data_IF_563566709935
#
_entry.id   IF_563566709935
#
_cell.length_a   1.000
_cell.length_b   1.000
_cell.length_c   1.000
_cell.angle_alpha   90.00
_cell.angle_beta   90.00
_cell.angle_gamma   90.00
#
_symmetry.space_group_name_H-M   'P 1'
#
loop_
_entity.id
_entity.type
_entity.pdbx_description
1 polymer ?
#
# COMPACT_ATOMS: atom_id res chain seq x y z
N UNK A 1 61.28 -36.99 35.46
CA UNK A 1 62.79 -37.15 34.83
C UNK A 1 62.69 -36.79 33.71
N UNK A 2 62.74 -35.73 33.43
CA UNK A 2 64.06 -34.65 32.45
C UNK A 2 64.37 -35.09 31.18
N UNK A 3 64.38 -34.69 29.96
CA UNK A 3 64.95 -33.28 29.47
C UNK A 3 64.57 -32.75 28.36
N UNK A 4 64.37 -31.78 27.76
CA UNK A 4 65.38 -30.67 26.52
C UNK A 4 64.95 -31.57 25.30
N UNK A 5 65.12 -31.00 24.09
CA UNK A 5 65.35 -29.70 23.33
C UNK A 5 66.07 -29.35 22.77
N UNK A 6 65.98 -29.24 21.30
CA UNK A 6 67.21 -28.86 20.46
C UNK A 6 66.99 -29.02 18.84
N UNK A 7 66.98 -27.92 18.23
CA UNK A 7 67.20 -27.36 16.89
C UNK A 7 68.14 -28.45 16.56
N UNK A 8 68.54 -28.29 15.20
CA UNK A 8 69.11 -27.80 13.72
C UNK A 8 68.66 -28.39 12.67
N UNK A 9 68.96 -27.39 11.51
CA UNK A 9 68.80 -27.39 9.81
C UNK A 9 69.96 -28.24 9.56
N UNK A 10 70.61 -27.65 8.03
CA UNK A 10 69.63 -28.16 7.15
C UNK A 10 70.33 -28.69 5.72
N UNK A 11 69.74 -28.88 4.37
CA UNK A 11 70.43 -29.16 3.21
C UNK A 11 69.21 -29.00 1.96
N UNK A 12 69.91 -28.83 1.00
CA UNK A 12 69.50 -28.34 -0.22
C UNK A 12 68.48 -28.91 -1.00
N UNK A 13 68.04 -28.07 -2.29
CA UNK A 13 67.64 -28.13 -3.68
C UNK A 13 67.13 -29.47 -4.51
N UNK A 14 66.80 -29.48 -5.43
CA UNK A 14 66.17 -28.38 -6.27
C UNK A 14 64.68 -28.40 -6.70
N UNK A 15 64.27 -26.91 -7.27
CA UNK A 15 64.44 -26.56 -8.17
C UNK A 15 63.38 -26.51 -9.33
N UNK A 16 62.07 -26.29 -8.54
CA UNK A 16 60.97 -26.30 -9.90
C UNK A 16 60.70 -24.98 -10.26
N UNK A 17 61.21 -24.56 -11.31
CA UNK A 17 60.69 -23.21 -12.13
C UNK A 17 58.63 -22.98 -12.48
N UNK A 18 57.86 -22.06 -11.39
CA UNK A 18 56.84 -22.04 -11.66
C UNK A 18 56.88 -21.03 -12.42
N UNK A 19 56.50 -21.15 -13.75
CA UNK A 19 55.83 -20.30 -14.69
C UNK A 19 54.69 -19.18 -14.26
N UNK A 20 54.95 -18.00 -13.77
CA UNK A 20 54.27 -16.84 -12.72
C UNK A 20 53.42 -16.69 -14.45
N UNK A 21 51.76 -16.94 -14.95
CA UNK A 21 50.79 -16.14 -16.00
C UNK A 21 50.58 -15.49 -15.30
N UNK A 22 51.08 -13.92 -15.72
CA UNK A 22 50.37 -12.73 -15.27
C UNK A 22 49.05 -12.54 -15.98
N UNK A 23 47.96 -13.03 -15.46
CA UNK A 23 47.12 -12.71 -16.56
C UNK A 23 46.98 -11.10 -16.24
N UNK A 24 47.28 -10.29 -16.96
CA UNK A 24 46.76 -8.93 -17.22
C UNK A 24 45.38 -8.87 -17.41
N UNK A 25 44.71 -8.11 -16.40
CA UNK A 25 43.66 -7.79 -15.77
C UNK A 25 43.29 -6.25 -16.36
N UNK A 26 42.86 -6.78 -17.71
CA UNK A 26 42.73 -5.27 -18.28
C UNK A 26 41.21 -4.92 -17.46
N UNK A 27 41.61 -3.74 -16.33
CA UNK A 27 40.10 -2.98 -16.22
C UNK A 27 39.87 -2.18 -17.11
N UNK A 28 38.43 -2.72 -17.78
CA UNK A 28 37.29 -1.73 -18.85
C UNK A 28 36.69 -1.09 -17.67
N UNK A 29 37.10 -0.14 -17.53
CA UNK A 29 35.89 1.27 -17.24
C UNK A 29 34.66 0.79 -17.51
N UNK A 30 33.68 0.30 -17.54
CA UNK A 30 32.83 0.12 -17.75
C UNK A 30 31.86 1.96 -17.68
N UNK A 31 32.26 2.71 -18.45
CA UNK A 31 31.69 4.09 -18.45
C UNK A 31 30.19 3.72 -17.95
N UNK A 32 29.67 3.97 -17.24
CA UNK A 32 28.39 3.99 -16.74
C UNK A 32 27.50 5.80 -17.08
N UNK A 33 27.04 5.10 -18.19
CA UNK A 33 26.60 6.47 -18.74
C UNK A 33 25.11 6.65 -17.89
N UNK A 34 25.53 7.87 -16.98
CA UNK A 34 24.32 8.31 -15.75
C UNK A 34 23.74 8.75 -17.25
N UNK A 35 22.02 8.37 -17.65
CA UNK A 35 20.78 9.56 -18.36
C UNK A 35 21.32 10.25 -17.62
N UNK A 36 21.71 11.53 -17.76
CA UNK A 36 20.88 13.01 -17.25
C UNK A 36 19.73 12.97 -17.55
N UNK A 37 18.74 13.19 -16.81
CA UNK A 37 17.54 13.34 -17.17
C UNK A 37 17.43 14.54 -17.96
N UNK A 38 16.85 14.38 -19.56
CA UNK A 38 16.49 15.08 -20.64
C UNK A 38 15.76 16.16 -19.58
N UNK A 39 15.87 17.53 -20.12
CA UNK A 39 15.87 18.73 -19.53
C UNK A 39 13.97 18.54 -20.06
N UNK A 40 13.35 19.03 -18.77
CA UNK A 40 12.05 19.00 -18.87
C UNK A 40 11.32 19.49 -20.25
N UNK A 41 10.63 19.41 -21.32
CA UNK A 41 10.02 19.75 -22.63
C UNK A 41 9.09 20.33 -22.09
N UNK A 42 8.88 21.82 -22.70
CA UNK A 42 8.04 22.96 -22.86
C UNK A 42 6.79 22.75 -23.28
N UNK A 43 5.82 22.74 -22.72
CA UNK A 43 4.90 21.97 -22.86
C UNK A 43 4.34 22.98 -23.56
N UNK A 44 3.65 22.81 -25.39
CA UNK A 44 3.07 23.57 -26.19
C UNK A 44 1.74 23.38 -26.34
N UNK A 45 1.03 22.69 -25.61
CA UNK A 45 -0.20 22.37 -26.11
C UNK A 45 -1.03 22.21 -24.78
N UNK A 46 -0.24 21.30 -23.77
CA UNK A 46 -0.41 20.94 -22.44
C UNK A 46 -0.48 21.96 -21.32
N UNK A 47 -0.98 22.28 -20.40
CA UNK A 47 -1.02 23.60 -19.23
C UNK A 47 0.07 22.53 -18.08
N UNK A 48 0.82 22.85 -18.18
CA UNK A 48 1.58 22.00 -16.84
C UNK A 48 0.80 22.58 -15.56
N UNK A 49 0.66 21.18 -14.71
CA UNK A 49 -0.19 21.29 -13.37
C UNK A 49 0.38 21.81 -12.33
N UNK A 50 -0.18 22.45 -11.69
CA UNK A 50 0.56 23.17 -10.20
C UNK A 50 1.95 22.12 -9.98
N UNK A 51 2.57 22.34 -9.21
CA UNK A 51 4.29 21.97 -9.19
C UNK A 51 3.64 20.58 -8.77
N UNK A 52 2.68 19.59 -7.79
CA UNK A 52 2.11 18.76 -7.41
C UNK A 52 0.63 18.17 -7.74
N UNK A 53 0.49 17.70 -8.73
CA UNK A 53 -0.84 17.81 -9.16
C UNK A 53 -1.44 16.33 -8.13
N UNK A 54 -1.43 15.97 -7.24
CA UNK A 54 -2.51 15.18 -6.30
C UNK A 54 -3.45 15.60 -6.02
N UNK A 55 -4.50 14.42 -6.62
CA UNK A 55 -5.97 15.25 -6.56
C UNK A 55 -6.35 14.03 -5.38
N UNK A 56 -6.66 14.86 -3.88
CA UNK A 56 -7.40 13.87 -2.71
C UNK A 56 -8.95 13.65 -2.98
N UNK A 57 -9.51 12.15 -2.64
CA UNK A 57 -10.94 11.89 -2.66
C UNK A 57 -11.67 11.08 -1.90
N UNK A 58 -12.32 10.67 -1.04
CA UNK A 58 -13.05 9.81 -0.50
C UNK A 58 -13.19 8.64 -1.53
N UNK A 59 -13.29 7.53 -1.17
CA UNK A 59 -14.36 6.18 -1.60
C UNK A 59 -15.60 6.78 -1.70
N UNK A 60 -16.35 6.28 -2.91
CA UNK A 60 -17.52 6.30 -3.08
C UNK A 60 -17.72 8.03 -4.23
N UNK A 61 -16.78 8.95 -3.14
CA UNK A 61 -16.43 10.04 -4.36
C UNK A 61 -16.58 10.08 -5.29
N UNK A 62 -16.35 11.78 -6.19
CA UNK A 62 -16.22 11.83 -7.88
C UNK A 62 -14.89 12.76 -7.69
N UNK A 63 -14.09 12.65 -8.52
CA UNK A 63 -12.68 12.95 -8.88
C UNK A 63 -12.33 14.11 -9.99
N UNK A 64 -12.03 14.92 -10.04
CA UNK A 64 -11.65 15.63 -11.59
C UNK A 64 -10.06 15.48 -11.78
N UNK A 65 -9.27 14.63 -12.93
CA UNK A 65 -7.99 15.19 -12.84
C UNK A 65 -7.93 16.37 -13.55
N UNK A 66 -7.34 17.13 -13.71
CA UNK A 66 -7.06 18.61 -14.17
C UNK A 66 -6.10 18.05 -15.52
N UNK A 67 -6.93 18.36 -16.55
CA UNK A 67 -5.96 18.59 -17.58
C UNK A 67 -6.50 19.24 -18.80
N UNK A 68 -5.75 20.47 -18.96
CA UNK A 68 -6.59 21.71 -19.53
C UNK A 68 -5.26 21.97 -20.65
N UNK A 69 -5.92 22.48 -21.94
CA UNK A 69 -5.14 23.17 -23.01
C UNK A 69 -4.60 24.43 -22.89
N UNK A 70 -3.62 24.62 -23.16
CA UNK A 70 -3.18 25.84 -23.60
C UNK A 70 -3.79 26.54 -25.00
N UNK A 71 -4.09 25.67 -26.32
CA UNK A 71 -4.34 25.64 -27.47
C UNK A 71 -4.84 24.49 -27.59
N UNK A 72 -6.46 24.91 -28.85
CA UNK A 72 -6.59 23.63 -29.24
C UNK A 72 -6.31 23.27 -30.75
N UNK A 73 -5.20 22.03 -31.30
CA UNK A 73 -5.12 21.70 -32.19
C UNK A 73 -5.90 21.58 -33.17
N UNK A 74 -5.92 21.65 -34.78
CA UNK A 74 -6.93 21.62 -35.77
C UNK A 74 -7.23 19.83 -35.30
N UNK A 75 -6.16 19.18 -35.61
CA UNK A 75 -6.17 17.65 -35.45
C UNK A 75 -5.88 17.09 -34.09
N UNK A 76 -6.44 16.87 -33.10
CA UNK A 76 -5.69 16.15 -32.16
C UNK A 76 -6.22 15.05 -31.54
N UNK A 77 -5.88 14.30 -30.81
CA UNK A 77 -6.79 13.62 -29.69
C UNK A 77 -6.02 13.46 -28.25
N UNK A 78 -6.81 13.64 -27.00
CA UNK A 78 -6.50 13.28 -25.61
C UNK A 78 -6.48 12.20 -25.38
N UNK A 79 -5.79 11.08 -25.12
CA UNK A 79 -5.91 10.26 -24.45
C UNK A 79 -5.49 10.32 -22.60
N UNK A 80 -6.46 9.36 -21.85
CA UNK A 80 -6.22 9.04 -20.72
C UNK A 80 -6.08 7.61 -19.97
N UNK A 81 -5.03 7.27 -19.53
CA UNK A 81 -4.27 5.90 -19.60
C UNK A 81 -4.19 6.28 -17.81
N UNK A 82 -4.18 5.13 -17.17
CA UNK A 82 -4.30 4.94 -15.68
C UNK A 82 -2.53 4.19 -15.82
N UNK A 83 -1.96 4.76 -15.11
CA UNK A 83 -0.36 4.39 -14.92
C UNK A 83 -0.36 2.71 -14.08
N UNK A 84 -0.04 1.74 -15.45
CA UNK A 84 0.76 0.26 -13.93
C UNK A 84 2.32 0.36 -13.66
N UNK A 85 2.82 0.44 -12.39
CA UNK A 85 4.36 0.69 -12.07
C UNK A 85 4.76 -0.37 -12.14
N UNK A 86 4.22 -1.67 -12.21
CA UNK A 86 4.49 -3.07 -12.32
C UNK A 86 4.81 -3.54 -13.81
N UNK A 87 3.79 -3.06 -14.69
CA UNK A 87 3.97 -3.55 -16.02
C UNK A 87 4.40 -2.23 -17.13
N UNK A 88 5.09 -1.63 -16.67
CA UNK A 88 5.95 -1.19 -17.99
C UNK A 88 5.36 -1.18 -19.32
N UNK A 89 4.83 -0.48 -19.99
CA UNK A 89 4.22 -0.38 -21.85
C UNK A 89 3.07 -1.05 -21.60
N UNK A 90 2.10 -1.52 -20.80
CA UNK A 90 0.89 -1.80 -20.84
C UNK A 90 -0.07 -1.02 -20.47
N UNK A 91 -0.94 0.25 -21.51
CA UNK A 91 -1.88 0.75 -21.00
C UNK A 91 -3.02 0.83 -21.47
N UNK A 92 -3.40 0.80 -19.77
CA UNK A 92 -4.33 0.71 -19.05
C UNK A 92 -5.15 2.55 -19.75
N UNK A 93 -5.83 1.93 -21.07
CA UNK A 93 -6.33 3.06 -21.63
C UNK A 93 -7.87 3.59 -21.15
N UNK A 94 -8.31 4.54 -19.75
CA UNK A 94 -9.14 4.80 -19.47
C UNK A 94 -10.53 5.59 -20.77
N UNK A 95 -9.94 6.58 -21.30
CA UNK A 95 -10.68 7.64 -22.15
C UNK A 95 -10.23 7.88 -23.54
N UNK A 96 -10.40 8.32 -24.63
CA UNK A 96 -9.94 8.77 -25.99
C UNK A 96 -11.13 9.64 -26.19
N UNK A 97 -10.75 10.77 -26.48
CA UNK A 97 -11.49 12.16 -27.77
C UNK A 97 -10.48 13.04 -28.43
N UNK A 98 -11.73 13.33 -29.37
CA UNK A 98 -11.48 14.04 -30.31
C UNK A 98 -11.49 16.05 -29.73
N UNK A 99 -12.53 15.85 -29.09
CA UNK A 99 -12.74 17.02 -28.55
C UNK A 99 -14.38 17.31 -28.42
N UNK A 100 -14.64 16.45 -29.74
CA UNK A 100 -16.12 15.95 -30.31
C UNK A 100 -16.76 15.18 -29.11
N UNK A 101 -16.34 13.70 -29.86
CA UNK A 101 -16.63 12.26 -29.12
C UNK A 101 -15.27 12.10 -28.21
N UNK A 102 -16.77 11.10 -27.58
CA UNK A 102 -15.26 10.23 -26.17
C UNK A 102 -15.80 8.93 -26.45
N UNK A 103 -14.66 8.00 -26.43
CA UNK A 103 -14.83 6.47 -26.11
C UNK A 103 -14.08 6.12 -24.71
N UNK A 104 -15.03 5.00 -23.95
CA UNK A 104 -14.21 5.52 -22.50
C UNK A 104 -13.91 3.62 -22.71
N UNK A 105 -12.66 3.12 -22.24
CA UNK A 105 -12.32 1.56 -22.00
C UNK A 105 -11.53 1.22 -21.10
N UNK A 106 -11.38 -0.25 -20.53
CA UNK A 106 -10.70 -0.68 -19.64
C UNK A 106 -12.28 -0.53 -18.32
N UNK A 107 -12.09 -1.08 -17.09
CA UNK A 107 -12.81 -0.94 -15.98
C UNK A 107 -13.37 0.53 -15.51
N UNK A 108 -12.46 1.20 -15.97
CA UNK A 108 -12.89 2.75 -15.73
C UNK A 108 -13.86 3.70 -16.75
N UNK A 109 -14.09 3.36 -17.88
CA UNK A 109 -14.71 3.40 -19.48
C UNK A 109 -15.99 3.83 -18.42
N UNK A 110 -16.53 3.14 -17.92
CA UNK A 110 -18.44 3.15 -17.51
C UNK A 110 -18.48 4.74 -16.73
N UNK A 111 -17.65 5.34 -15.54
CA UNK A 111 -17.58 5.55 -14.98
C UNK A 111 -16.49 6.67 -15.02
N UNK A 112 -15.66 7.04 -16.62
CA UNK A 112 -14.92 8.20 -16.69
C UNK A 112 -15.47 9.12 -17.55
N UNK A 113 -15.64 10.10 -17.36
CA UNK A 113 -16.12 11.17 -18.86
C UNK A 113 -15.37 12.55 -18.68
N UNK A 114 -15.30 13.28 -19.46
CA UNK A 114 -14.33 14.90 -19.94
C UNK A 114 -15.66 15.49 -18.87
N UNK A 115 -15.27 16.33 -18.27
CA UNK A 115 -15.50 17.59 -16.95
C UNK A 115 -16.48 18.96 -18.37
N UNK A 116 -15.59 18.44 -19.14
CA UNK A 116 -15.93 19.45 -20.57
C UNK A 116 -16.40 21.00 -19.73
N UNK A 117 -16.13 21.60 -18.81
CA UNK A 117 -16.31 22.99 -18.53
C UNK A 117 -16.54 24.32 -19.05
N UNK A 118 -15.33 24.21 -20.19
CA UNK A 118 -15.32 25.08 -21.12
C UNK A 118 -14.15 24.61 -22.85
N UNK A 119 -14.33 24.82 -23.54
CA UNK A 119 -13.70 24.49 -24.94
C UNK A 119 -12.10 23.89 -24.66
N UNK A 120 -11.55 24.47 -23.75
CA UNK A 120 -10.24 23.61 -23.52
C UNK A 120 -10.14 22.85 -22.10
N UNK A 121 -10.94 22.32 -21.67
CA UNK A 121 -10.94 21.53 -20.27
C UNK A 121 -11.37 20.02 -20.76
N UNK A 122 -9.92 19.49 -20.83
CA UNK A 122 -9.96 17.67 -21.14
C UNK A 122 -9.64 17.17 -19.52
N UNK A 123 -10.07 17.57 -18.84
CA UNK A 123 -10.01 17.33 -17.40
C UNK A 123 -11.02 15.88 -17.55
N UNK A 124 -10.24 14.54 -16.68
CA UNK A 124 -11.18 13.50 -16.55
C UNK A 124 -11.87 13.70 -15.35
N UNK A 125 -13.17 13.61 -15.25
CA UNK A 125 -13.73 13.21 -14.39
C UNK A 125 -14.34 11.19 -14.07
N UNK A 126 -14.14 10.74 -13.19
CA UNK A 126 -14.04 9.73 -12.37
C UNK A 126 -15.70 9.62 -10.77
N UNK A 127 -16.40 9.16 -11.36
CA UNK A 127 -17.18 8.53 -10.54
C UNK A 127 -17.27 7.43 -9.45
N UNK A 128 -18.21 7.10 -8.25
CA UNK A 128 -18.07 6.28 -7.62
C UNK A 128 -16.41 5.61 -7.48
N UNK A 129 -15.49 6.15 -6.90
CA UNK A 129 -14.39 6.12 -6.74
C UNK A 129 -14.26 4.52 -5.51
N UNK A 130 -13.54 3.41 -6.52
CA UNK A 130 -13.37 2.69 -5.34
C UNK A 130 -11.15 2.38 -4.70
N UNK A 131 -11.51 1.90 -4.03
CA UNK A 131 -10.16 1.19 -3.59
C UNK A 131 -9.07 1.56 -4.31
N UNK A 132 -8.98 0.46 -5.71
CA UNK A 132 -8.26 0.25 -6.55
C UNK A 132 -7.99 1.38 -7.43
N UNK A 133 -8.51 2.42 -7.21
CA UNK A 133 -8.95 3.99 -8.52
C UNK A 133 -7.89 4.70 -8.12
N UNK A 134 -6.69 4.88 -6.73
CA UNK A 134 -5.64 5.14 -6.29
C UNK A 134 -4.61 4.92 -7.27
N UNK A 135 -3.67 6.18 -7.41
CA UNK A 135 -2.49 5.79 -8.27
C UNK A 135 -2.66 7.35 -9.53
N UNK A 136 -1.46 6.59 -10.15
CA UNK A 136 -0.68 7.47 -11.23
C UNK A 136 -1.75 7.41 -12.58
N UNK A 137 -1.85 8.54 -12.99
CA UNK A 137 -3.10 9.12 -14.56
C UNK A 137 -1.91 9.60 -15.67
N UNK A 138 -2.32 9.82 -16.75
CA UNK A 138 -1.61 10.34 -17.32
C UNK A 138 -3.29 10.78 -18.74
N UNK A 139 -2.79 12.21 -18.88
CA UNK A 139 -3.49 13.05 -19.89
C UNK A 139 -2.21 13.13 -20.71
N UNK A 140 -2.53 12.43 -22.23
CA UNK A 140 -1.77 12.80 -23.62
C UNK A 140 -2.29 13.51 -24.23
N UNK A 141 -1.82 14.53 -25.08
CA UNK A 141 -2.48 14.94 -26.53
C UNK A 141 -1.52 14.42 -27.40
N UNK A 142 -2.05 14.28 -28.37
CA UNK A 142 -1.85 13.59 -29.71
C UNK A 142 -1.77 14.35 -30.88
N UNK A 143 -0.95 14.96 -31.16
CA UNK A 143 -1.48 16.27 -32.33
C UNK A 143 -0.04 15.75 -33.90
N UNK A 144 -0.64 14.91 -34.66
CA UNK A 144 0.09 14.31 -35.54
C UNK A 144 1.50 13.83 -34.95
N UNK A 145 2.77 13.83 -35.54
CA UNK A 145 3.39 13.01 -34.96
C UNK A 145 4.18 14.16 -32.90
N UNK A 146 3.54 14.71 -32.83
CA UNK A 146 3.59 15.98 -31.54
C UNK A 146 3.01 15.27 -30.10
N UNK A 147 3.59 14.62 -29.54
CA UNK A 147 2.69 14.29 -27.93
C UNK A 147 3.13 14.86 -26.84
N UNK A 148 2.49 15.24 -26.55
CA UNK A 148 2.37 15.82 -24.88
C UNK A 148 1.81 15.52 -23.89
N UNK A 149 2.83 14.83 -22.36
CA UNK A 149 1.47 14.67 -21.49
C UNK A 149 1.67 14.91 -20.11
N UNK A 150 1.20 15.05 -19.35
CA UNK A 150 1.15 15.39 -17.96
C UNK A 150 0.73 14.19 -17.22
N UNK A 151 1.31 14.44 -16.66
CA UNK A 151 0.80 13.35 -15.05
C UNK A 151 0.34 13.52 -13.64
N UNK A 152 -0.66 12.99 -13.31
CA UNK A 152 -1.21 13.21 -12.28
C UNK A 152 -1.33 12.34 -10.90
N UNK A 153 -2.08 12.25 -10.01
CA UNK A 153 -1.78 11.39 -8.72
C UNK A 153 -2.83 11.36 -8.12
N UNK A 154 -3.73 10.52 -8.19
CA UNK A 154 -5.46 10.39 -7.52
C UNK A 154 -5.14 9.73 -6.40
N UNK A 155 -5.56 10.41 -4.93
CA UNK A 155 -5.64 9.37 -4.12
C UNK A 155 -6.32 9.41 -3.45
N UNK A 156 -6.44 8.18 -3.08
CA UNK A 156 -7.74 7.93 -2.00
C UNK A 156 -7.47 7.96 0.21
N UNK A 157 -8.64 8.80 0.22
CA UNK A 157 -8.11 8.89 1.52
C UNK A 157 -8.30 7.56 2.16
N UNK A 158 -7.28 7.61 3.22
CA UNK A 158 -7.32 6.00 3.79
C UNK A 158 -6.93 6.05 4.82
N UNK A 159 -6.50 4.83 5.24
CA UNK A 159 -5.24 4.84 6.10
C UNK A 159 -4.96 2.72 5.88
N UNK A 160 -3.37 2.53 6.63
CA UNK A 160 -2.82 0.90 6.66
C UNK A 160 -2.90 0.28 7.57
N UNK A 161 -3.80 -0.85 7.95
CA UNK A 161 -3.18 -1.58 9.30
C UNK A 161 -2.88 -2.61 8.88
N UNK A 162 -2.36 -3.51 9.85
CA UNK A 162 -2.07 -4.79 10.26
C UNK A 162 -2.85 -5.96 10.39
N UNK A 163 -2.89 -6.90 9.03
CA UNK A 163 -3.82 -8.17 9.43
C UNK A 163 -3.12 -8.97 9.09
N UNK A 164 -3.50 -9.81 10.17
CA UNK A 164 -2.47 -11.87 10.42
C UNK A 164 -3.80 -12.33 10.37
N UNK A 165 -3.47 -13.99 10.50
CA UNK A 165 -4.24 -14.89 9.91
C UNK A 165 -4.73 -15.10 11.46
N UNK A 166 -6.24 -15.96 11.45
CA UNK A 166 -6.41 -16.51 12.86
C UNK A 166 -5.04 -17.74 12.76
N UNK A 167 -4.78 -18.01 12.34
CA UNK A 167 -3.92 -19.43 12.15
C UNK A 167 -2.98 -18.87 12.50
N UNK A 168 -2.72 -17.68 13.31
CA UNK A 168 -1.22 -17.36 13.62
C UNK A 168 -0.19 -16.40 12.62
N UNK A 169 0.92 -16.01 13.25
CA UNK A 169 1.85 -15.30 12.45
C UNK A 169 2.31 -15.70 10.68
N UNK A 170 2.93 -15.31 9.49
CA UNK A 170 3.11 -15.71 8.57
C UNK A 170 2.30 -16.74 7.83
N UNK A 171 1.30 -16.44 7.75
CA UNK A 171 0.39 -17.35 7.25
C UNK A 171 0.28 -17.03 5.88
N UNK A 172 0.13 -16.39 4.85
CA UNK A 172 -0.46 -16.03 3.61
C UNK A 172 0.65 -15.95 2.69
N UNK A 173 0.02 -16.77 1.60
CA UNK A 173 0.82 -16.25 0.46
C UNK A 173 0.01 -15.06 -0.15
N UNK A 174 0.68 -14.45 -1.35
CA UNK A 174 0.55 -13.04 -2.01
C UNK A 174 -1.06 -12.66 -2.38
N UNK A 175 -1.65 -14.13 -2.83
CA UNK A 175 -2.79 -14.61 -3.47
C UNK A 175 -3.86 -14.41 -1.83
N UNK A 176 -3.68 -15.19 -0.81
CA UNK A 176 -4.11 -15.37 0.23
C UNK A 176 -4.32 -13.87 1.07
N UNK A 177 -3.34 -12.67 0.99
CA UNK A 177 -3.22 -12.01 1.51
C UNK A 177 -3.96 -10.77 1.27
N UNK A 178 -3.78 -10.80 -0.51
CA UNK A 178 -4.59 -10.28 -1.30
C UNK A 178 -6.71 -10.86 -0.61
N UNK A 179 -7.01 -11.28 -0.59
CA UNK A 179 -7.99 -12.03 -0.30
C UNK A 179 -8.47 -11.81 1.20
N UNK A 180 -7.57 -12.24 1.68
CA UNK A 180 -7.44 -11.45 3.47
C UNK A 180 -8.02 -10.07 3.84
N UNK A 181 -7.14 -9.22 2.74
CA UNK A 181 -7.86 -7.82 3.18
C UNK A 181 -8.68 -7.56 2.42
N UNK A 182 -9.64 -8.05 1.03
CA UNK A 182 -10.80 -8.22 0.52
C UNK A 182 -11.94 -8.42 1.72
N UNK A 183 -11.54 -9.42 2.20
CA UNK A 183 -13.26 -10.10 2.56
C UNK A 183 -12.78 -8.73 3.64
N UNK A 184 -12.22 -8.34 4.63
CA UNK A 184 -11.89 -7.18 5.33
C UNK A 184 -12.33 -5.88 4.91
N UNK A 185 -13.04 -5.58 4.06
CA UNK A 185 -12.95 -4.29 3.23
C UNK A 185 -12.18 -3.18 3.22
N UNK A 186 -11.03 -3.87 2.82
CA UNK A 186 -9.38 -3.52 2.20
C UNK A 186 -9.22 -3.99 0.79
N UNK A 187 -7.41 -3.45 0.54
CA UNK A 187 -7.45 -4.19 -0.45
C UNK A 187 -5.28 -3.99 0.14
N UNK A 188 -4.62 -4.83 -0.39
CA UNK A 188 -3.50 -4.44 -0.46
C UNK A 188 -2.90 -3.46 -0.26
N UNK A 189 -2.13 -2.97 0.82
CA UNK A 189 -1.76 -1.36 0.84
C UNK A 189 0.04 -1.93 -0.10
N UNK A 190 0.04 -0.90 -1.00
CA UNK A 190 1.21 0.29 -1.41
C UNK A 190 2.00 0.50 -0.46
N UNK A 191 3.14 0.66 -0.76
CA UNK A 191 4.26 1.30 -0.47
C UNK A 191 4.19 2.67 -0.22
N UNK A 192 3.74 3.81 -0.92
CA UNK A 192 3.80 5.00 -0.47
C UNK A 192 2.78 4.78 0.71
N UNK A 193 1.56 4.01 0.75
CA UNK A 193 0.35 4.24 1.69
C UNK A 193 1.27 3.41 2.75
N UNK A 194 1.99 2.56 3.26
CA UNK A 194 2.27 2.25 4.28
C UNK A 194 3.59 3.64 4.95
N UNK A 195 4.22 3.79 3.91
CA UNK A 195 4.90 4.99 4.28
C UNK A 195 4.47 5.84 4.61
N UNK A 196 3.48 6.54 4.18
CA UNK A 196 2.56 7.38 5.02
C UNK A 196 2.05 6.98 6.61
N UNK A 197 1.56 5.87 6.21
CA UNK A 197 1.22 4.89 7.67
C UNK A 197 2.75 5.00 9.07
N UNK A 198 3.37 4.46 8.43
CA UNK A 198 4.59 5.03 9.07
C UNK A 198 5.13 6.17 9.79
N UNK A 199 4.95 7.51 9.25
CA UNK A 199 4.78 9.05 9.26
C UNK A 199 3.85 9.40 10.31
N UNK A 200 2.76 8.88 9.95
CA UNK A 200 1.84 8.52 11.25
C UNK A 200 1.77 7.89 12.43
N UNK A 201 2.73 7.34 12.54
CA UNK A 201 2.68 6.48 13.75
C UNK A 201 2.92 4.83 13.84
N UNK A 202 2.39 4.34 12.87
CA UNK A 202 2.30 2.82 12.29
C UNK A 202 3.89 2.57 12.98
N UNK A 203 3.70 1.54 13.81
CA UNK A 203 4.70 0.95 14.49
C UNK A 203 4.37 -0.23 14.46
N UNK A 204 4.99 -1.79 13.37
CA UNK A 204 4.97 -2.73 13.56
C UNK A 204 6.04 -3.89 13.48
N UNK A 205 6.28 -5.17 13.81
CA UNK A 205 6.97 -5.71 14.21
C UNK A 205 6.80 -7.27 13.33
N UNK A 206 5.59 -7.31 12.40
CA UNK A 206 5.81 -8.39 11.70
C UNK A 206 6.00 -7.90 10.05
N UNK A 207 6.60 -8.94 9.31
CA UNK A 207 6.64 -8.50 8.20
C UNK A 207 5.40 -8.61 7.13
N UNK A 208 4.65 -7.79 6.58
CA UNK A 208 3.38 -7.77 5.64
C UNK A 208 3.80 -8.03 4.29
N UNK A 209 3.11 -8.90 3.55
CA UNK A 209 2.88 -8.31 1.99
C UNK A 209 2.17 -6.81 1.74
N UNK A 210 2.87 -6.40 0.60
CA UNK A 210 2.65 -4.90 -0.34
C UNK A 210 1.79 -5.84 -1.73
N UNK A 211 1.05 -4.59 -2.33
CA UNK A 211 0.65 -5.01 -3.63
C UNK A 211 0.75 -5.61 -4.78
N UNK A 212 2.19 -4.88 -4.67
CA UNK A 212 3.52 -5.28 -5.63
C UNK A 212 4.30 -6.86 -4.95
N UNK A 213 4.06 -7.22 -4.24
CA UNK A 213 4.79 -8.69 -3.66
C UNK A 213 5.65 -7.93 -3.62
N UNK A 214 6.48 -7.29 -3.01
CA UNK A 214 7.60 -6.88 -1.65
C UNK A 214 6.93 -6.98 -0.40
N UNK A 215 7.68 -7.05 0.87
CA UNK A 215 7.29 -7.58 2.05
C UNK A 215 8.21 -6.73 3.04
N UNK A 216 7.14 -5.97 3.55
CA UNK A 216 8.08 -4.58 4.51
C UNK A 216 7.38 -4.76 5.97
N UNK A 217 8.09 -4.08 6.97
CA UNK A 217 7.68 -3.56 7.88
C UNK A 217 8.21 -2.07 8.61
N UNK A 218 6.73 -1.53 8.98
CA UNK A 218 7.66 -0.15 9.95
C UNK A 218 7.66 0.08 11.45
N UNK A 219 9.13 0.45 11.35
CA UNK A 219 9.56 0.60 13.06
C UNK A 219 9.84 2.28 13.04
N UNK A 220 8.97 2.39 14.21
CA UNK A 220 9.54 3.71 14.81
C UNK A 220 10.07 3.62 16.62
N UNK A 221 10.21 2.58 17.15
CA UNK A 221 10.68 2.75 18.05
C UNK A 221 11.43 1.25 18.19
N UNK A 222 12.89 1.69 18.06
CA UNK A 222 13.67 0.83 17.62
C UNK A 222 14.10 -0.50 18.82
N UNK A 223 13.97 -1.97 18.81
CA UNK A 223 13.88 -2.96 19.49
C UNK A 223 14.42 -4.55 19.29
N UNK A 224 15.00 -5.04 20.13
CA UNK A 224 15.55 -6.82 19.85
C UNK A 224 14.95 -7.15 18.98
N UNK A 225 13.85 -7.76 19.15
CA UNK A 225 12.76 -8.42 18.56
C UNK A 225 12.51 -8.45 16.98
N UNK A 226 12.80 -6.60 16.58
CA UNK A 226 12.76 -6.05 15.27
C UNK A 226 13.38 -5.31 14.47
N UNK A 227 14.87 -6.15 14.42
CA UNK A 227 16.09 -5.72 14.57
C UNK A 227 16.97 -5.17 14.72
N UNK A 228 16.98 -5.15 16.21
CA UNK A 228 18.05 -4.66 17.48
C UNK A 228 17.71 -3.00 17.46
N UNK A 229 18.35 -2.91 18.64
CA UNK A 229 18.14 -1.64 19.39
C UNK A 229 19.00 -0.40 18.26
N UNK A 230 20.08 -0.89 17.58
CA UNK A 230 21.16 0.19 17.22
C UNK A 230 20.37 0.66 15.77
N UNK A 231 19.61 -0.03 15.17
CA UNK A 231 18.85 0.81 13.99
C UNK A 231 18.28 1.88 14.19
N UNK A 232 18.04 2.65 12.76
CA UNK A 232 17.30 4.02 13.03
C UNK A 232 16.08 3.46 13.02
N UNK A 233 14.92 4.27 12.97
CA UNK A 233 13.68 4.58 13.26
C UNK A 233 13.26 4.09 10.93
N UNK A 234 12.58 3.50 10.85
CA UNK A 234 12.22 3.43 9.74
C UNK A 234 11.62 1.96 8.91
N UNK A 235 11.10 1.87 7.34
CA UNK A 235 10.83 1.11 6.72
C UNK A 235 11.40 0.10 6.46
N UNK A 236 11.63 -1.29 7.20
CA UNK A 236 12.35 -2.60 6.86
C UNK A 236 11.97 -2.91 5.62
N UNK A 237 12.87 -3.69 5.05
CA UNK A 237 12.83 -4.31 3.69
C UNK A 237 13.01 -5.43 3.72
N UNK A 238 12.12 -6.64 3.34
CA UNK A 238 12.50 -7.89 2.87
C UNK A 238 12.83 -8.37 0.84
N UNK A 239 12.33 -7.41 0.64
CA UNK A 239 12.31 -6.82 -1.02
C UNK A 239 11.15 -7.94 -1.72
N UNK A 240 11.33 -8.06 -2.85
CA UNK A 240 10.08 -9.25 -3.37
C UNK A 240 10.31 -10.79 -3.32
N UNK A 241 10.02 -11.05 -3.12
CA UNK A 241 9.16 -12.63 -2.55
C UNK A 241 8.88 -13.26 -3.69
N UNK A 242 8.71 -15.13 -3.22
CA UNK A 242 8.57 -15.90 -4.32
C UNK A 242 6.66 -15.91 -3.80
N UNK A 243 5.88 -15.02 -4.92
CA UNK A 243 4.31 -14.60 -4.61
C UNK A 243 3.38 -15.98 -4.00
N UNK A 244 4.63 -17.36 -4.65
CA UNK A 244 3.68 -18.78 -4.26
C UNK A 244 3.99 -19.50 -3.57
N UNK A 245 5.10 -19.45 -2.56
CA UNK A 245 5.83 -20.33 -1.89
C UNK A 245 5.84 -19.54 -0.10
N UNK A 246 6.66 -18.11 -0.18
CA UNK A 246 7.13 -17.09 0.51
C UNK A 246 5.40 -16.76 1.43
N UNK A 247 5.50 -16.90 2.90
CA UNK A 247 4.52 -16.90 3.74
C UNK A 247 4.61 -15.82 5.02
N UNK A 248 4.02 -14.73 4.87
CA UNK A 248 3.98 -13.24 5.69
C UNK A 248 2.49 -13.35 6.17
N UNK A 249 2.31 -11.72 6.98
CA UNK A 249 1.15 -11.20 7.37
C UNK A 249 0.72 -10.56 6.06
N UNK A 250 -0.32 -9.61 6.00
CA UNK A 250 -0.45 -8.74 5.10
C UNK A 250 -0.69 -7.41 5.68
N UNK A 251 -0.45 -5.69 4.87
CA UNK A 251 -0.58 -4.46 5.33
C UNK A 251 -1.83 -3.99 3.98
N UNK A 252 -3.16 -3.90 5.12
CA UNK A 252 -4.46 -3.78 4.38
C UNK A 252 -4.70 -2.18 4.51
N UNK A 253 -5.21 -1.61 2.97
CA UNK A 253 -5.39 -0.46 3.20
C UNK A 253 -6.98 -0.08 2.94
N UNK A 254 -7.91 0.69 3.85
CA UNK A 254 -8.92 1.09 3.30
C UNK A 254 -9.51 2.66 3.95
N UNK A 255 -10.36 2.60 3.53
CA UNK A 255 -10.81 4.00 2.99
C UNK A 255 -12.35 3.89 4.33
N UNK A 256 -12.87 5.79 4.23
CA UNK A 256 -14.27 5.30 5.03
C UNK A 256 -15.22 5.04 4.19
N UNK A 257 -16.01 4.03 4.17
CA UNK A 257 -17.39 3.55 3.55
C UNK A 257 -18.59 4.11 3.85
N UNK A 258 -19.63 4.15 2.99
CA UNK A 258 -20.89 4.44 2.86
C UNK A 258 -21.40 3.19 4.20
N UNK A 259 -21.98 3.97 5.98
CA UNK A 259 -22.21 3.14 6.64
C UNK A 259 -22.10 3.60 7.92
N UNK A 260 -22.15 3.46 9.04
CA UNK A 260 -21.49 3.37 10.16
C UNK A 260 -21.12 1.91 10.84
N UNK A 261 -20.03 2.15 12.23
CA UNK A 261 -19.79 1.36 12.82
C UNK A 261 -20.62 1.41 14.40
N UNK A 262 -21.21 0.83 14.87
CA UNK A 262 -21.96 0.80 16.68
C UNK A 262 -21.72 -0.45 17.59
N UNK A 263 -21.62 -0.28 18.47
CA UNK A 263 -21.09 -1.13 19.25
C UNK A 263 -22.71 -1.59 20.18
N UNK A 264 -22.66 -3.36 20.62
CA UNK A 264 -23.97 -3.70 21.52
C UNK A 264 -22.95 -4.23 22.64
N UNK A 265 -22.95 -3.76 23.56
CA UNK A 265 -22.72 -4.44 24.30
C UNK A 265 -23.19 -6.16 25.10
N UNK A 266 -22.67 -6.86 26.04
CA UNK A 266 -23.24 -7.66 26.35
C UNK A 266 -21.90 -8.80 26.50
N UNK A 267 -22.18 -10.06 27.12
CA UNK A 267 -21.49 -11.19 27.20
C UNK A 267 -21.49 -12.35 25.72
N UNK A 268 -21.49 -12.06 24.71
CA UNK A 268 -22.00 -12.84 23.79
C UNK A 268 -20.83 -13.76 23.07
N UNK A 269 -21.20 -14.94 22.88
CA UNK A 269 -20.89 -16.30 22.12
C UNK A 269 -20.36 -15.30 20.67
N UNK A 270 -19.54 -15.27 20.14
CA UNK A 270 -19.62 -15.35 18.05
C UNK A 270 -21.02 -15.11 17.41
N UNK A 271 -21.90 -16.71 17.84
CA UNK A 271 -22.93 -16.82 17.46
C UNK A 271 -23.79 -15.84 17.73
N UNK A 272 -24.36 -15.42 18.79
CA UNK A 272 -24.96 -14.56 19.85
C UNK A 272 -24.91 -13.13 19.08
N UNK A 273 -23.64 -12.71 18.98
CA UNK A 273 -22.84 -11.43 18.26
C UNK A 273 -23.66 -10.92 16.97
N UNK A 274 -23.62 -12.31 16.06
CA UNK A 274 -24.10 -12.29 14.93
C UNK A 274 -25.61 -11.93 14.76
N UNK A 275 -26.69 -12.78 15.41
CA UNK A 275 -27.74 -12.55 15.74
C UNK A 275 -28.09 -11.54 16.48
N UNK A 276 -27.52 -10.54 17.22
CA UNK A 276 -27.45 -9.20 18.02
C UNK A 276 -27.12 -8.20 16.83
N UNK A 277 -26.42 -8.13 15.84
CA UNK A 277 -26.19 -7.18 14.67
C UNK A 277 -27.44 -7.61 14.23
N UNK A 278 -28.01 -9.06 13.86
CA UNK A 278 -29.04 -9.16 12.35
C UNK A 278 -30.02 -8.36 12.94
N UNK A 279 -30.57 -8.28 13.96
CA UNK A 279 -32.10 -8.12 15.04
C UNK A 279 -32.08 -6.27 14.95
N UNK A 280 -30.97 -6.06 14.35
CA UNK A 280 -30.77 -4.27 14.23
C UNK A 280 -30.39 -3.91 12.75
N UNK A 281 -31.13 -5.24 12.10
CA UNK A 281 -30.40 -5.14 10.56
C UNK A 281 -29.38 -4.59 10.39
N UNK A 282 -28.69 -5.01 11.09
CA UNK A 282 -26.58 -4.61 10.85
C UNK A 282 -26.03 -6.17 10.63
N UNK A 283 -24.72 -6.08 9.91
CA UNK A 283 -23.54 -7.21 10.27
C UNK A 283 -22.92 -6.88 11.00
N UNK A 284 -22.09 -7.73 11.25
CA UNK A 284 -20.72 -7.64 12.24
C UNK A 284 -19.78 -7.21 11.41
N UNK A 285 -19.53 -6.26 11.90
CA UNK A 285 -18.27 -5.09 11.22
C UNK A 285 -17.12 -5.76 10.82
N UNK A 286 -16.48 -5.50 9.78
CA UNK A 286 -15.30 -6.12 9.24
C UNK A 286 -13.88 -4.87 9.95
N UNK A 287 -12.70 -5.82 9.74
CA UNK A 287 -11.90 -4.97 10.57
C UNK A 287 -11.58 -3.83 10.37
N UNK A 288 -11.51 -4.03 8.68
CA UNK A 288 -11.84 -2.62 7.86
C UNK A 288 -12.37 -1.48 8.10
N UNK A 289 -13.44 -1.86 8.66
CA UNK A 289 -14.79 -0.76 9.04
C UNK A 289 -14.27 -0.24 10.25
N UNK A 290 -14.02 -1.12 11.16
CA UNK A 290 -13.31 -0.61 12.48
C UNK A 290 -12.30 0.26 12.89
N UNK A 291 -11.03 -0.05 11.75
CA UNK A 291 -10.15 0.92 11.66
C UNK A 291 -10.51 2.32 11.11
N UNK A 292 -11.29 2.46 9.86
CA UNK A 292 -11.85 3.47 9.36
C UNK A 292 -12.93 4.52 10.36
N UNK A 293 -13.58 3.45 11.07
CA UNK A 293 -14.59 4.13 12.22
C UNK A 293 -13.44 4.97 13.24
N UNK A 294 -12.71 4.26 13.81
CA UNK A 294 -11.61 4.59 14.57
C UNK A 294 -10.75 6.07 14.25
N UNK A 295 -10.36 5.68 12.80
CA UNK A 295 -9.63 6.85 12.46
C UNK A 295 -10.53 8.19 11.91
N UNK A 296 -11.52 8.02 11.24
CA UNK A 296 -12.12 9.00 10.31
C UNK A 296 -13.46 9.60 11.24
N UNK A 297 -13.97 8.75 11.91
CA UNK A 297 -14.82 8.94 12.77
C UNK A 297 -14.81 9.11 14.27
N UNK A 298 -13.95 8.42 14.74
CA UNK A 298 -13.05 8.95 16.22
C UNK A 298 -13.91 7.89 16.71
N UNK A 299 -14.25 6.88 16.28
CA UNK A 299 -14.65 5.79 17.25
C UNK A 299 -13.67 5.43 18.45
N UNK A 300 -13.94 5.86 19.79
CA UNK A 300 -13.35 4.89 21.08
C UNK A 300 -14.23 4.81 21.93
N UNK A 301 -13.46 3.52 22.45
CA UNK A 301 -14.28 2.18 22.76
C UNK A 301 -13.28 1.55 23.18
N UNK A 302 -13.31 1.25 24.57
CA UNK A 302 -12.74 0.27 25.83
C UNK A 302 -12.99 -0.97 25.92
N UNK A 303 -14.23 -1.35 25.16
CA UNK A 303 -14.26 -2.93 24.98
C UNK A 303 -13.56 -3.46 23.74
N UNK A 304 -14.16 -5.09 24.11
CA UNK A 304 -13.62 -6.04 23.47
C UNK A 304 -15.24 -6.15 22.68
N UNK A 305 -14.96 -6.45 21.08
CA UNK A 305 -15.79 -6.69 20.37
C UNK A 305 -15.83 -7.75 19.22
N UNK A 306 -16.65 -8.73 19.17
CA UNK A 306 -16.65 -9.46 18.08
C UNK A 306 -16.61 -8.52 16.55
N UNK A 307 -15.39 -9.27 15.63
CA UNK A 307 -15.67 -8.86 14.33
C UNK A 307 -15.61 -10.01 13.58
N UNK A 308 -16.17 -9.43 12.12
CA UNK A 308 -16.68 -10.95 11.47
C UNK A 308 -15.38 -11.84 10.86
N UNK A 309 -13.90 -11.76 11.13
CA UNK A 309 -12.87 -12.25 10.97
C UNK A 309 -12.96 -13.51 12.37
N UNK A 310 -13.86 -13.36 13.08
CA UNK A 310 -13.72 -13.93 14.77
C UNK A 310 -12.65 -13.16 15.51
N UNK A 311 -12.26 -12.19 15.06
CA UNK A 311 -10.88 -11.44 15.96
C UNK A 311 -11.76 -10.66 17.15
N UNK A 312 -11.72 -10.70 18.22
CA UNK A 312 -12.30 -9.51 18.99
C UNK A 312 -10.98 -8.60 19.27
N UNK A 313 -11.63 -7.05 18.94
CA UNK A 313 -10.78 -5.66 19.23
C UNK A 313 -11.36 -5.14 19.59
N UNK A 314 -10.61 -4.00 20.28
CA UNK A 314 -11.61 -2.98 20.40
C UNK A 314 -10.25 -1.26 20.33
N UNK A 315 -11.14 -0.18 19.56
CA UNK A 315 -10.17 1.24 19.00
C UNK A 315 -10.39 2.32 20.25
N UNK A 316 -9.37 2.79 20.27
CA UNK A 316 -8.40 3.61 21.04
C UNK A 316 -8.40 4.97 20.54
N UNK A 317 -9.19 5.71 20.62
CA UNK A 317 -8.81 7.24 19.96
C UNK A 317 -8.21 8.51 21.10
N UNK A 318 -8.55 8.03 22.21
CA UNK A 318 -7.67 8.75 23.60
C UNK A 318 -7.33 7.72 24.11
N UNK A 319 -6.15 7.80 24.66
CA UNK A 319 -5.41 6.25 25.44
C UNK A 319 -5.63 7.12 26.54
N UNK A 320 -5.94 5.79 27.47
CA UNK A 320 -6.07 5.87 29.29
C UNK A 320 -5.62 4.67 30.03
N UNK A 321 -4.93 4.41 31.04
CA UNK A 321 -3.96 3.80 31.92
C UNK A 321 -4.88 2.41 31.57
N UNK A 322 -6.42 2.30 32.27
CA UNK A 322 -7.33 1.00 32.01
C UNK A 322 -7.52 0.54 30.99
N UNK A 323 -6.94 0.73 29.36
CA UNK A 323 -7.56 1.02 28.24
C UNK A 323 -6.09 0.36 27.28
N UNK A 324 -5.71 -0.41 26.71
CA UNK A 324 -4.58 -0.83 26.51
C UNK A 324 -3.24 -0.76 26.70
N UNK A 325 -3.18 -0.08 28.26
CA UNK A 325 -2.05 0.00 28.93
C UNK A 325 -1.15 0.89 27.98
N UNK A 326 -1.27 1.53 26.95
CA UNK A 326 -0.50 1.97 25.53
C UNK A 326 -0.49 3.63 25.71
N UNK A 327 0.63 4.19 25.74
CA UNK A 327 0.65 6.03 25.58
C UNK A 327 -0.18 6.55 24.00
N UNK A 328 -0.29 5.43 23.06
CA UNK A 328 -0.33 5.99 21.96
C UNK A 328 -1.85 5.56 20.91
N UNK A 329 -3.00 6.25 20.61
CA UNK A 329 -3.90 6.02 20.01
C UNK A 329 -4.11 4.39 18.59
N UNK A 330 -4.96 3.83 19.03
CA UNK A 330 -4.92 2.17 17.94
C UNK A 330 -5.62 1.77 18.06
N UNK A 331 -6.29 0.55 17.22
CA UNK A 331 -6.84 -0.48 16.81
C UNK A 331 -6.20 -1.61 18.47
N UNK A 332 -6.84 -1.96 19.69
CA UNK A 332 -5.87 -3.03 20.13
C UNK A 332 -6.56 -4.47 19.60
N UNK A 333 -6.17 -5.64 19.76
CA UNK A 333 -6.36 -6.79 19.67
C UNK A 333 -6.38 -7.95 20.54
N UNK A 334 -7.55 -8.79 21.24
CA UNK A 334 -7.39 -9.52 21.86
C UNK A 334 -6.67 -11.10 20.98
N UNK A 335 -6.95 -10.80 19.90
CA UNK A 335 -6.53 -12.39 18.50
C UNK A 335 -7.94 -12.65 18.34
N UNK A 336 -7.72 -14.00 18.43
CA UNK A 336 -8.99 -14.92 17.75
C UNK A 336 -9.28 -16.19 18.82
N UNK A 337 -9.80 -15.72 20.23
CA UNK A 337 -10.55 -15.99 21.53
C UNK A 337 -11.43 -17.62 20.80
N UNK A 338 -11.61 -18.46 21.27
CA UNK A 338 -12.52 -19.60 21.45
C UNK A 338 -14.10 -18.43 21.38
N UNK A 339 -14.74 -19.23 20.00
CA UNK A 339 -15.99 -18.46 20.04
C UNK A 339 -17.10 -19.05 20.48
N UNK A 340 -17.24 -19.76 21.72
CA UNK A 340 -18.21 -19.99 22.53
C UNK A 340 -17.88 -19.19 23.46
N UNK A 341 -16.82 -18.82 23.83
CA UNK A 341 -16.46 -17.49 24.82
C UNK A 341 -17.34 -16.67 25.13
N UNK A 342 -18.06 -16.46 26.22
CA UNK A 342 -19.04 -15.49 26.62
C UNK A 342 -18.70 -14.11 26.86
N UNK A 343 -18.04 -13.06 26.79
CA UNK A 343 -16.92 -12.57 27.66
C UNK A 343 -17.06 -11.06 26.89
N UNK A 344 -17.41 -11.03 25.35
CA UNK A 344 -17.15 -10.18 24.44
C UNK A 344 -18.59 -9.27 23.82
N UNK A 345 -18.37 -8.15 23.87
CA UNK A 345 -19.90 -7.54 22.81
C UNK A 345 -19.65 -7.99 21.40
N UNK A 346 -20.21 -7.18 20.64
CA UNK A 346 -20.00 -7.00 19.43
C UNK A 346 -19.61 -5.54 18.51
N UNK A 347 -18.84 -5.28 18.08
CA UNK A 347 -19.14 -4.05 16.85
C UNK A 347 -19.66 -4.76 15.72
N UNK A 348 -20.84 -4.00 15.09
CA UNK A 348 -22.02 -4.05 14.09
C UNK A 348 -21.71 -3.01 13.03
N UNK A 349 -22.45 -3.28 11.54
CA UNK A 349 -21.82 -2.59 10.67
C UNK A 349 -23.54 -2.37 9.89
N UNK A 350 -24.17 -0.59 9.61
CA UNK A 350 -25.00 -0.92 8.93
C UNK A 350 -24.85 0.69 7.94
#
# INVERSE_FOLDING_TARGET
MEKRGGRQSPTMHPGVLLTWVVASFAWTSAVHHYHRPAAPKKLRYLLEPPVYAEVSARRGANATLPCLLRARPAHYKVKWTKLQPHRPGVEDIILITNGHEQRGYGSLGPRAFLRRAHTLDASLRITRLGLEDDGRYRCELVNGLEDESVTLTLRIEGLVFPYQSQEGRYRFVLREAREACERQDARLATYPQLYRAWTEGLDWCNAGWLDDGTVHYPIIHSREPCGGRALLPGIRSYGPKEPTRDRFDAFCFTSPAPGRVFYIEGRLTYAEAAEACGARGAEIARVGHLYAAWRFAGLDRCDGGWLEDGSVRFPISAPRERCGGLPEPGVRSFGFPNKTLREYGVYCYR
#
